data_IF_973258203965
#
_entry.id   IF_973258203965
#
_cell.length_a   1.000
_cell.length_b   1.000
_cell.length_c   1.000
_cell.angle_alpha   90.00
_cell.angle_beta   90.00
_cell.angle_gamma   90.00
#
_symmetry.space_group_name_H-M   'P 1'
#
loop_
_entity.id
_entity.type
_entity.pdbx_description
1 polymer ?
#
# COMPACT_ATOMS: atom_id res chain seq x y z
N UNK A 1 25.36 -12.32 -27.83
CA UNK A 1 24.33 -11.35 -26.46
C UNK A 1 25.69 -11.50 -25.63
N UNK A 2 26.07 -10.00 -25.21
CA UNK A 2 26.60 -9.75 -23.93
C UNK A 2 26.08 -9.68 -22.87
N UNK A 3 27.04 -9.87 -21.69
CA UNK A 3 26.92 -10.22 -20.51
C UNK A 3 25.58 -9.13 -19.39
N UNK A 4 25.96 -7.65 -20.54
CA UNK A 4 25.11 -6.43 -20.04
C UNK A 4 23.73 -6.62 -20.19
N UNK A 5 23.41 -7.51 -21.16
CA UNK A 5 21.45 -7.30 -21.27
C UNK A 5 21.23 -8.16 -20.40
N UNK A 6 21.93 -9.57 -19.96
CA UNK A 6 21.12 -10.28 -18.74
C UNK A 6 21.09 -9.78 -17.48
N UNK A 7 22.04 -8.34 -17.39
CA UNK A 7 22.03 -7.94 -16.07
C UNK A 7 21.05 -7.11 -16.07
N UNK A 8 20.30 -6.64 -17.11
CA UNK A 8 19.61 -5.38 -17.30
C UNK A 8 18.19 -6.43 -17.53
N UNK A 9 17.42 -6.95 -17.65
CA UNK A 9 16.81 -7.75 -17.95
C UNK A 9 16.20 -8.47 -16.67
N UNK A 10 17.82 -8.99 -15.88
CA UNK A 10 17.08 -9.06 -14.26
C UNK A 10 16.79 -8.50 -13.19
N UNK A 11 17.34 -7.13 -13.63
CA UNK A 11 17.04 -5.96 -12.73
C UNK A 11 15.61 -5.64 -13.01
N UNK A 12 15.18 -5.68 -13.88
CA UNK A 12 13.49 -5.36 -14.32
C UNK A 12 12.83 -6.79 -13.98
N UNK A 13 12.89 -7.93 -14.19
CA UNK A 13 11.87 -8.81 -13.66
C UNK A 13 12.06 -9.17 -12.10
N UNK A 14 13.04 -8.41 -11.39
CA UNK A 14 12.78 -7.56 -9.95
C UNK A 14 12.46 -6.64 -9.97
N UNK A 15 12.35 -5.48 -10.47
CA UNK A 15 11.53 -4.34 -10.32
C UNK A 15 9.74 -4.79 -10.60
N UNK A 16 9.59 -5.78 -11.31
CA UNK A 16 8.17 -6.18 -11.85
C UNK A 16 7.56 -6.95 -10.36
N UNK A 17 8.46 -7.85 -9.50
CA UNK A 17 8.52 -8.42 -8.25
C UNK A 17 7.93 -7.56 -7.62
N UNK A 18 8.76 -6.36 -7.38
CA UNK A 18 8.73 -6.02 -6.42
C UNK A 18 7.69 -4.60 -6.51
N UNK A 19 7.43 -4.19 -7.81
CA UNK A 19 5.80 -3.64 -7.74
C UNK A 19 4.59 -4.78 -7.46
N UNK A 20 4.67 -5.71 -8.19
CA UNK A 20 3.54 -6.84 -7.92
C UNK A 20 3.01 -6.97 -6.03
N UNK A 21 4.22 -6.95 -5.55
CA UNK A 21 4.34 -7.64 -4.21
C UNK A 21 3.86 -6.14 -3.23
N UNK A 22 3.96 -5.40 -3.61
CA UNK A 22 3.85 -3.66 -2.74
C UNK A 22 2.33 -3.32 -3.20
N UNK A 23 1.99 -3.47 -4.28
CA UNK A 23 0.64 -3.44 -5.57
C UNK A 23 -0.49 -4.65 -4.36
N UNK A 24 -0.26 -5.90 -4.00
CA UNK A 24 -0.88 -6.47 -3.55
C UNK A 24 -1.02 -6.26 -2.06
N UNK A 25 0.59 -6.04 -1.48
CA UNK A 25 -0.03 -4.61 0.42
C UNK A 25 -0.67 -3.73 0.30
N UNK A 26 -0.41 -3.21 -0.50
CA UNK A 26 -1.65 -2.00 -0.78
C UNK A 26 -2.91 -2.55 -1.03
N UNK A 27 -3.59 -3.15 -1.68
CA UNK A 27 -4.72 -3.82 -2.15
C UNK A 27 -5.21 -4.20 -0.88
N UNK A 28 -4.22 -5.26 0.08
CA UNK A 28 -4.78 -5.92 1.36
C UNK A 28 -5.18 -4.97 1.94
N UNK A 29 -4.34 -4.00 2.22
CA UNK A 29 -4.60 -3.04 3.73
C UNK A 29 -5.94 -1.93 3.11
N UNK A 30 -6.33 -1.72 2.05
CA UNK A 30 -7.53 -0.65 1.59
C UNK A 30 -9.02 -1.89 1.78
N UNK A 31 -8.41 -3.18 1.74
CA UNK A 31 -9.92 -4.45 2.38
C UNK A 31 -9.98 -4.59 3.81
N UNK A 32 -8.59 -4.11 4.18
CA UNK A 32 -8.49 -4.12 5.57
C UNK A 32 -9.23 -2.85 6.45
N UNK A 33 -9.06 -1.38 5.41
CA UNK A 33 -9.90 -0.57 6.02
C UNK A 33 -11.05 -0.26 5.57
N UNK A 34 -11.86 -0.87 5.01
CA UNK A 34 -13.37 -0.89 4.51
C UNK A 34 -14.12 -2.16 5.64
N UNK A 35 -13.10 -2.67 5.75
CA UNK A 35 -13.53 -4.63 7.02
C UNK A 35 -13.53 -3.04 8.27
N UNK A 36 -12.67 -2.46 8.82
CA UNK A 36 -12.71 -1.70 9.99
C UNK A 36 -14.36 -0.01 9.97
N UNK A 37 -13.99 0.07 8.75
CA UNK A 37 -15.69 0.85 8.27
C UNK A 37 -16.64 0.08 8.59
N UNK A 38 -16.78 -0.69 7.80
CA UNK A 38 -17.80 -1.64 8.03
C UNK A 38 -18.10 -1.89 9.92
N UNK A 39 -17.41 -2.17 10.45
CA UNK A 39 -17.22 -2.60 11.85
C UNK A 39 -17.45 -1.39 12.53
N UNK A 40 -17.29 -0.64 12.48
CA UNK A 40 -17.65 0.95 12.90
C UNK A 40 -19.04 1.02 12.63
N UNK A 41 -19.88 0.72 11.53
CA UNK A 41 -21.49 0.83 11.65
C UNK A 41 -21.89 -0.05 12.14
N UNK A 42 -21.19 -0.94 12.63
CA UNK A 42 -21.92 -1.65 13.65
C UNK A 42 -22.00 -1.45 14.91
N UNK A 43 -21.07 -0.80 15.37
CA UNK A 43 -21.01 -0.03 16.66
C UNK A 43 -21.73 1.14 16.82
N UNK A 44 -22.43 1.12 18.17
CA UNK A 44 -23.04 2.20 18.74
C UNK A 44 -22.20 3.36 18.65
N UNK A 45 -23.00 4.68 18.99
CA UNK A 45 -22.13 5.58 19.02
C UNK A 45 -21.26 6.06 19.98
N UNK A 46 -21.48 5.87 20.93
CA UNK A 46 -20.83 6.13 22.05
C UNK A 46 -19.49 5.10 21.70
N UNK A 47 -19.49 4.02 21.82
CA UNK A 47 -18.55 2.65 21.49
C UNK A 47 -17.57 3.68 20.23
N UNK A 48 -18.00 3.77 19.42
CA UNK A 48 -17.73 4.21 18.41
C UNK A 48 -16.48 5.65 18.54
N UNK A 49 -17.50 6.58 19.80
CA UNK A 49 -16.60 7.94 20.33
C UNK A 49 -15.94 7.41 21.17
N UNK A 50 -15.67 6.24 21.51
CA UNK A 50 -14.86 6.24 22.78
C UNK A 50 -13.73 5.42 21.78
N UNK A 51 -13.84 4.13 21.04
CA UNK A 51 -13.01 3.86 20.12
C UNK A 51 -11.93 5.01 19.08
N UNK A 52 -12.48 5.81 18.95
CA UNK A 52 -11.66 7.16 17.90
C UNK A 52 -11.08 7.37 18.88
N UNK A 53 -11.29 7.95 20.33
CA UNK A 53 -10.55 8.61 21.15
C UNK A 53 -8.98 7.82 21.72
N UNK A 54 -9.42 6.75 21.40
CA UNK A 54 -7.96 5.95 21.74
C UNK A 54 -6.44 6.39 21.16
N UNK A 55 -5.10 5.93 21.74
CA UNK A 55 -4.04 5.99 20.98
C UNK A 55 -4.02 4.79 19.83
N UNK A 56 -4.43 4.28 19.53
CA UNK A 56 -4.82 2.76 18.45
C UNK A 56 -4.97 3.46 17.34
N UNK A 57 -6.63 4.34 17.35
CA UNK A 57 -7.44 4.84 16.27
C UNK A 57 -5.95 5.73 15.53
N UNK A 58 -5.51 6.64 16.89
CA UNK A 58 -4.60 7.69 15.95
C UNK A 58 -3.18 7.21 14.98
N UNK A 59 -2.87 5.38 15.35
CA UNK A 59 -1.67 5.06 15.19
C UNK A 59 -2.43 4.23 13.22
N UNK A 60 -3.60 4.27 13.71
CA UNK A 60 -4.33 3.75 12.55
C UNK A 60 -4.46 4.51 11.22
N UNK A 61 -4.78 6.05 11.58
CA UNK A 61 -4.76 7.13 11.30
C UNK A 61 -4.14 7.24 10.19
N UNK A 62 -2.32 7.43 11.39
CA UNK A 62 -1.33 8.04 10.72
C UNK A 62 -0.95 6.78 9.77
N UNK A 63 -1.04 5.68 10.19
CA UNK A 63 -0.77 4.86 9.27
C UNK A 63 -1.02 4.23 7.83
N UNK A 64 -2.92 4.64 8.09
CA UNK A 64 -3.23 4.99 6.50
C UNK A 64 -3.09 6.06 5.75
N UNK A 65 -2.48 7.34 6.51
CA UNK A 65 -1.58 8.30 5.90
C UNK A 65 -0.85 8.07 4.63
N UNK A 66 0.64 6.86 5.83
CA UNK A 66 1.72 6.63 5.27
C UNK A 66 0.85 5.88 3.81
N UNK A 67 0.23 4.80 4.25
CA UNK A 67 0.19 4.02 3.16
C UNK A 67 -0.89 4.49 1.71
N UNK A 68 -1.33 5.87 2.04
CA UNK A 68 -1.80 6.31 0.45
C UNK A 68 -0.26 7.25 0.16
N UNK A 69 0.48 7.75 0.73
CA UNK A 69 1.24 8.02 -0.14
C UNK A 69 2.65 6.84 -0.43
N UNK A 70 3.06 5.99 0.35
CA UNK A 70 3.73 4.92 -0.47
C UNK A 70 2.80 4.25 -1.85
N UNK A 71 1.63 4.46 -1.55
CA UNK A 71 0.80 4.27 -2.70
C UNK A 71 1.28 5.05 -4.10
N UNK A 72 1.21 6.31 -3.87
CA UNK A 72 1.82 7.22 -4.38
C UNK A 72 3.15 7.29 -5.53
N UNK A 73 3.82 7.05 -4.33
CA UNK A 73 5.04 6.32 -4.41
C UNK A 73 5.64 5.33 -5.70
N UNK A 74 4.74 4.58 -5.43
CA UNK A 74 4.76 3.17 -5.77
C UNK A 74 4.58 3.24 -7.48
N UNK A 75 3.31 4.15 -7.61
CA UNK A 75 2.41 4.39 -9.34
C UNK A 75 3.59 4.94 -9.84
N UNK A 76 4.46 6.03 -9.14
CA UNK A 76 5.74 6.63 -9.58
C UNK A 76 6.69 6.25 -10.32
N UNK A 77 6.99 5.32 -9.18
CA UNK A 77 8.03 3.93 -9.60
C UNK A 77 7.91 3.17 -10.77
N UNK A 78 6.52 2.71 -10.82
CA UNK A 78 6.25 1.99 -11.79
C UNK A 78 6.25 2.74 -13.19
N UNK A 79 5.78 4.09 -12.88
CA UNK A 79 6.38 4.51 -14.57
C UNK A 79 7.38 5.28 -14.98
N UNK A 80 8.11 4.94 -13.98
CA UNK A 80 9.59 4.93 -14.35
C UNK A 80 9.93 3.69 -14.71
N UNK A 81 10.23 2.99 -14.27
CA UNK A 81 10.32 1.35 -14.60
C UNK A 81 9.67 1.26 -15.69
N UNK A 82 8.30 1.30 -16.51
CA UNK A 82 7.91 1.69 -17.55
C UNK A 82 8.37 2.54 -18.75
N UNK A 83 8.65 3.85 -18.21
CA UNK A 83 9.56 4.39 -19.53
C UNK A 83 11.01 4.17 -19.91
N UNK A 84 11.65 2.80 -19.22
CA UNK A 84 12.64 2.40 -19.08
C UNK A 84 12.36 1.42 -20.20
N UNK A 85 11.56 0.89 -20.88
CA UNK A 85 11.30 -0.29 -22.19
C UNK A 85 11.31 0.64 -23.03
#
# INVERSE_FOLDING_TARGET
>A
MSDNDKSRDLDQEQARLAYTIIESLLEHTRVVSDLIALMAQTLDEDTSKALTQTPVWTAYLDSRRAMERTRADVEKFAEIMKGLE
#
